data_IF_687065038420
#
_entry.id   IF_687065038420
#
_cell.length_a   1.000
_cell.length_b   1.000
_cell.length_c   1.000
_cell.angle_alpha   90.00
_cell.angle_beta   90.00
_cell.angle_gamma   90.00
#
_symmetry.space_group_name_H-M   'P 1'
#
loop_
_entity.id
_entity.type
_entity.pdbx_description
1 polymer ?
#
# COMPACT_ATOMS: atom_id res chain seq x y z
N UNK A 1 -2.10 5.91 -3.83
CA UNK A 1 -1.69 6.19 -1.89
C UNK A 1 -0.10 6.10 -2.47
N UNK A 2 0.34 7.13 -2.07
CA UNK A 2 2.28 6.98 -1.24
C UNK A 2 1.79 7.28 0.14
N UNK A 3 2.99 6.04 0.51
CA UNK A 3 3.24 6.61 2.43
C UNK A 3 4.72 6.26 2.19
N UNK A 4 5.48 6.62 3.12
CA UNK A 4 6.76 6.59 3.50
C UNK A 4 6.52 5.59 4.39
N UNK A 5 7.65 4.39 4.75
CA UNK A 5 7.76 3.24 6.26
C UNK A 5 8.36 4.28 6.97
N UNK A 6 8.77 3.95 8.18
CA UNK A 6 9.55 4.80 9.21
C UNK A 6 10.62 6.17 8.98
N UNK A 7 9.32 6.70 8.14
CA UNK A 7 9.78 8.31 7.37
C UNK A 7 11.06 9.00 9.09
N UNK A 8 12.07 9.82 8.78
CA UNK A 8 12.97 10.54 9.64
C UNK A 8 12.33 11.97 9.56
N UNK A 9 11.86 12.16 8.98
CA UNK A 9 11.01 13.20 8.71
C UNK A 9 9.62 13.47 9.38
N UNK A 10 8.93 14.54 10.38
CA UNK A 10 8.01 14.44 11.27
C UNK A 10 6.53 15.60 10.35
N UNK A 11 7.05 15.76 9.20
CA UNK A 11 5.88 16.27 8.04
C UNK A 11 5.98 15.09 7.16
N UNK A 12 6.57 13.99 7.26
CA UNK A 12 6.16 12.84 6.14
C UNK A 12 4.82 12.36 6.50
N UNK A 13 4.17 12.56 5.22
CA UNK A 13 2.17 12.53 5.41
C UNK A 13 2.08 11.65 3.78
N UNK A 14 1.07 10.84 3.97
CA UNK A 14 0.35 9.88 2.89
C UNK A 14 0.42 11.28 2.23
N UNK A 15 0.41 10.58 0.74
CA UNK A 15 0.04 11.62 -0.54
C UNK A 15 -1.18 10.38 -1.51
N UNK A 16 -1.87 11.28 -1.43
CA UNK A 16 -3.34 11.02 -2.57
C UNK A 16 -2.98 11.64 -4.02
N UNK A 17 -2.60 11.17 -4.84
CA UNK A 17 -2.68 10.95 -6.44
C UNK A 17 -3.37 10.28 -7.13
N UNK A 18 -4.01 11.05 -8.38
CA UNK A 18 -4.48 10.42 -9.41
C UNK A 18 -4.05 9.34 -10.01
N UNK A 19 -5.15 8.44 -10.01
CA UNK A 19 -4.91 7.17 -10.36
C UNK A 19 -3.89 7.33 -12.14
N UNK A 20 -4.09 8.10 -12.71
CA UNK A 20 -3.47 8.36 -14.12
C UNK A 20 -1.97 8.58 -13.84
N UNK A 21 -1.53 9.52 -12.64
CA UNK A 21 -0.55 9.75 -12.15
C UNK A 21 0.61 8.60 -12.45
N UNK A 22 1.86 8.72 -13.37
CA UNK A 22 3.05 8.04 -13.40
C UNK A 22 4.12 8.69 -12.02
N UNK A 23 4.07 7.53 -11.22
CA UNK A 23 5.09 7.79 -10.02
C UNK A 23 6.51 7.56 -10.30
N UNK A 24 7.64 8.09 -10.36
CA UNK A 24 9.27 7.94 -10.93
C UNK A 24 9.76 8.14 -9.55
N UNK A 25 10.68 6.64 -8.98
CA UNK A 25 11.21 6.65 -8.04
C UNK A 25 12.14 6.67 -8.26
N UNK A 26 13.33 7.18 -7.87
CA UNK A 26 14.70 7.20 -7.82
C UNK A 26 15.92 6.68 -6.40
N UNK A 27 16.49 6.14 -6.32
CA UNK A 27 17.10 5.61 -4.83
C UNK A 27 18.03 6.49 -5.12
N UNK A 28 18.27 7.53 -4.05
CA UNK A 28 19.85 7.65 -3.98
C UNK A 28 20.90 6.91 -3.70
N UNK A 29 22.33 6.53 -4.10
CA UNK A 29 23.34 5.96 -4.34
C UNK A 29 23.43 4.85 -3.12
N UNK A 30 23.03 3.97 -2.61
CA UNK A 30 23.30 3.18 -1.50
C UNK A 30 24.70 3.38 -1.51
N UNK A 31 25.05 3.19 0.31
CA UNK A 31 26.26 2.84 0.24
C UNK A 31 26.27 1.44 -0.05
N UNK A 32 27.46 1.19 -0.21
CA UNK A 32 27.97 0.07 -0.98
C UNK A 32 27.67 -1.10 -0.59
N UNK A 33 26.94 -1.17 0.61
CA UNK A 33 26.49 -2.79 1.46
C UNK A 33 24.81 -2.80 1.19
N UNK A 34 24.28 -1.60 1.12
CA UNK A 34 22.49 -1.21 1.50
C UNK A 34 21.53 -2.16 0.11
N UNK A 35 21.38 -3.59 0.77
CA UNK A 35 19.97 -3.69 -0.93
C UNK A 35 18.92 -3.32 -0.48
N UNK A 36 18.27 -3.17 -1.47
CA UNK A 36 17.07 -2.82 -1.80
C UNK A 36 15.88 -4.03 -2.51
N UNK A 37 14.46 -3.44 -2.17
CA UNK A 37 13.58 -4.55 -2.60
C UNK A 37 12.55 -3.90 -3.16
N UNK A 38 11.54 -4.15 -4.48
CA UNK A 38 10.30 -3.96 -4.87
C UNK A 38 10.03 -5.42 -3.99
N UNK A 39 8.72 -5.02 -3.43
CA UNK A 39 8.33 -6.41 -3.01
C UNK A 39 6.69 -6.01 -3.48
N UNK A 40 6.22 -6.69 -4.31
CA UNK A 40 5.10 -6.85 -4.98
C UNK A 40 3.88 -7.42 -4.21
N UNK A 41 2.53 -7.27 -3.85
CA UNK A 41 1.44 -8.30 -3.05
C UNK A 41 1.97 -8.72 -1.85
N UNK A 42 3.22 -8.93 -1.84
CA UNK A 42 3.73 -9.45 -0.75
C UNK A 42 3.84 -10.77 -0.87
N UNK A 43 4.53 -11.35 -2.01
CA UNK A 43 4.59 -12.67 -2.76
C UNK A 43 5.68 -12.73 -3.59
N UNK A 44 5.96 -11.16 -4.32
CA UNK A 44 7.46 -11.40 -5.26
C UNK A 44 8.18 -10.52 -4.87
N UNK A 45 9.30 -10.96 -4.86
CA UNK A 45 10.57 -9.84 -4.28
C UNK A 45 11.18 -9.46 -5.32
N UNK A 46 11.79 -8.39 -5.84
CA UNK A 46 12.64 -8.14 -7.26
C UNK A 46 13.58 -7.30 -6.71
N UNK A 47 14.92 -7.57 -6.21
CA UNK A 47 15.90 -6.93 -6.22
C UNK A 47 16.16 -5.66 -7.04
N UNK A 48 17.31 -4.58 -6.20
CA UNK A 48 17.46 -3.81 -7.15
C UNK A 48 18.99 -3.25 -7.52
N UNK A 49 19.52 -4.02 -8.67
CA UNK A 49 20.44 -3.50 -8.97
C UNK A 49 21.03 -2.10 -9.66
N UNK A 50 22.17 -1.77 -9.31
CA UNK A 50 22.55 -0.69 -10.03
C UNK A 50 22.18 -0.04 -11.26
N UNK A 51 21.50 -1.33 -12.42
CA UNK A 51 20.87 -0.83 -13.96
C UNK A 51 19.61 -0.09 -12.94
N UNK A 52 18.89 -0.28 -12.09
CA UNK A 52 17.31 -0.49 -12.08
C UNK A 52 17.14 0.67 -10.20
N UNK A 53 18.23 1.58 -10.71
CA UNK A 53 18.26 2.77 -9.74
C UNK A 53 16.79 3.38 -9.87
N UNK A 54 16.37 3.28 -10.88
CA UNK A 54 15.20 4.42 -11.32
C UNK A 54 13.70 3.18 -11.67
N UNK A 55 13.07 4.13 -11.23
CA UNK A 55 11.90 2.76 -11.56
C UNK A 55 10.20 4.04 -11.56
N UNK A 56 9.57 3.04 -11.79
CA UNK A 56 8.17 4.14 -12.24
C UNK A 56 7.03 2.68 -12.22
N UNK A 57 6.27 3.55 -11.29
CA UNK A 57 4.66 3.08 -10.98
C UNK A 57 3.63 3.65 -11.96
N UNK A 58 2.54 2.62 -12.37
CA UNK A 58 1.46 3.32 -13.77
C UNK A 58 0.44 2.28 -13.07
N UNK A 59 -0.64 2.99 -13.11
CA UNK A 59 -2.02 2.00 -13.47
C UNK A 59 -1.82 1.03 -14.55
N UNK A 60 -2.02 -0.04 -14.66
CA UNK A 60 -2.13 -0.77 -15.35
C UNK A 60 -3.47 -0.97 -16.32
N UNK A 61 -3.31 -0.64 -17.74
CA UNK A 61 -4.78 -0.67 -18.57
C UNK A 61 -5.46 -2.10 -18.56
N UNK A 62 -4.98 -3.01 -17.84
CA UNK A 62 -5.91 -4.36 -17.03
C UNK A 62 -6.50 -3.77 -15.53
N UNK A 63 -7.65 -4.46 -15.56
CA UNK A 63 -8.30 -4.67 -14.30
C UNK A 63 -9.21 -5.61 -14.17
N UNK A 64 -8.95 -6.00 -12.82
CA UNK A 64 -9.67 -7.05 -12.52
C UNK A 64 -11.30 -6.98 -12.39
N UNK A 65 -11.92 -7.86 -12.94
CA UNK A 65 -13.58 -8.12 -12.59
C UNK A 65 -14.05 -8.83 -11.15
N UNK A 66 -14.17 -8.34 -10.48
CA UNK A 66 -15.34 -8.83 -9.18
C UNK A 66 -16.22 -9.54 -9.13
N UNK A 67 -16.01 -10.20 -8.23
CA UNK A 67 -18.17 -10.74 -7.59
C UNK A 67 -18.30 -10.47 -6.72
N UNK A 68 -19.52 -9.26 -6.75
CA UNK A 68 -19.80 -9.30 -4.91
C UNK A 68 -21.40 -10.00 -4.71
N UNK A 69 -21.45 -10.75 -3.72
CA UNK A 69 -22.70 -11.12 -3.36
C UNK A 69 -23.92 -10.07 -3.39
N UNK A 70 -24.84 -10.31 -3.23
CA UNK A 70 -25.97 -9.57 -2.86
C UNK A 70 -25.88 -8.90 -1.39
N UNK A 71 -25.88 -7.87 -1.78
CA UNK A 71 -25.90 -6.76 -0.53
C UNK A 71 -24.83 -6.56 0.07
N UNK A 72 -23.60 -6.94 -0.71
CA UNK A 72 -22.22 -6.52 -0.34
C UNK A 72 -22.42 -4.89 -0.10
N UNK A 73 -21.65 -4.87 1.43
CA UNK A 73 -21.28 -3.23 1.69
C UNK A 73 -19.52 -3.53 2.13
N UNK A 74 -19.27 -2.57 1.11
CA UNK A 74 -17.46 -1.99 1.55
C UNK A 74 -17.42 -2.03 2.78
N UNK A 75 -18.10 -0.93 3.58
CA UNK A 75 -17.70 -0.52 4.85
C UNK A 75 -18.23 -1.33 5.80
N UNK A 76 -19.24 -2.23 5.95
CA UNK A 76 -19.51 -3.24 6.95
C UNK A 76 -18.28 -4.41 6.95
N UNK A 77 -18.27 -4.19 5.79
CA UNK A 77 -17.15 -5.15 5.76
C UNK A 77 -15.32 -4.81 6.62
N UNK A 78 -15.39 -3.32 6.47
CA UNK A 78 -14.15 -2.58 6.70
C UNK A 78 -14.59 -2.80 8.49
N UNK A 79 -15.70 -2.45 8.93
CA UNK A 79 -16.13 -2.28 10.29
C UNK A 79 -15.83 -3.80 11.20
N UNK A 80 -16.96 -4.48 10.68
CA UNK A 80 -16.50 -6.21 10.79
C UNK A 80 -14.86 -6.74 10.69
N UNK A 81 -14.08 -6.09 10.03
CA UNK A 81 -12.67 -6.55 10.11
C UNK A 81 -11.62 -5.77 10.80
N UNK A 82 -12.27 -4.57 11.00
CA UNK A 82 -10.95 -3.98 11.75
C UNK A 82 -11.99 -3.40 13.21
N UNK A 83 -12.81 -4.01 12.98
CA UNK A 83 -14.02 -3.79 14.87
C UNK A 83 -13.87 -2.14 14.74
N UNK A 84 -14.12 -1.35 14.03
CA UNK A 84 -14.63 -0.18 13.93
C UNK A 84 -16.29 0.60 14.47
N UNK A 85 -16.08 1.20 16.00
CA UNK A 85 -16.79 1.37 16.59
C UNK A 85 -17.95 0.36 17.43
N UNK A 86 -17.05 -0.88 18.19
CA UNK A 86 -17.44 -1.40 18.77
C UNK A 86 -16.98 -1.06 20.00
N UNK A 87 -18.55 -0.26 21.29
CA UNK A 87 -18.06 0.56 22.27
C UNK A 87 -17.97 -0.66 23.39
N UNK A 88 -16.72 -0.69 23.93
CA UNK A 88 -16.20 -1.69 25.14
C UNK A 88 -17.28 -2.78 25.69
N UNK A 89 -18.33 -2.29 25.33
CA UNK A 89 -19.74 -3.05 26.92
C UNK A 89 -20.75 -4.13 26.47
N UNK A 90 -20.23 -4.51 24.91
CA UNK A 90 -21.34 -5.51 24.40
C UNK A 90 -20.69 -6.99 24.36
N UNK A 91 -19.58 -6.75 25.13
CA UNK A 91 -18.87 -8.43 25.21
C UNK A 91 -19.21 -8.81 26.64
N UNK A 92 -20.09 -8.32 27.98
CA UNK A 92 -20.02 -8.32 29.30
C UNK A 92 -21.73 -9.32 28.89
N UNK A 93 -22.16 -9.61 28.11
CA UNK A 93 -23.39 -10.28 28.41
C UNK A 93 -23.97 -11.22 27.04
N UNK A 94 -23.39 -12.66 27.14
CA UNK A 94 -23.56 -13.65 27.03
C UNK A 94 -22.84 -14.72 27.44
#
# INVERSE_FOLDING_TARGET
>A
MITSLNPLSLSARPLIVPSSSRISVKLAKPLDELESLIIIDGNQEIKINDSDMRFSVTKNKQSFKLLHPENHDFYKTCRDKLNWSLSKYENSSN
#
